data_IF_365390318354
#
_entry.id   IF_365390318354
#
_cell.length_a   1.000
_cell.length_b   1.000
_cell.length_c   1.000
_cell.angle_alpha   90.00
_cell.angle_beta   90.00
_cell.angle_gamma   90.00
#
_symmetry.space_group_name_H-M   'P 1'
#
loop_
_entity.id
_entity.type
_entity.pdbx_description
1 polymer ?
#
# COMPACT_ATOMS: atom_id res chain seq x y z
N UNK A 1 18.53 -23.47 -37.56
CA UNK A 1 17.99 -22.52 -36.93
C UNK A 1 17.79 -22.51 -35.58
N UNK A 2 18.77 -21.89 -34.86
CA UNK A 2 18.46 -21.64 -33.68
C UNK A 2 17.57 -21.01 -33.00
N UNK A 3 16.35 -22.04 -32.24
CA UNK A 3 15.32 -21.57 -31.93
C UNK A 3 15.68 -20.56 -30.90
N UNK A 4 15.22 -18.98 -31.05
CA UNK A 4 15.35 -18.00 -29.76
C UNK A 4 14.41 -18.72 -28.70
N UNK A 5 15.25 -18.70 -27.48
CA UNK A 5 14.22 -19.01 -26.04
C UNK A 5 12.93 -18.79 -26.30
N UNK A 6 12.03 -19.53 -25.82
CA UNK A 6 10.98 -18.61 -24.94
C UNK A 6 10.54 -17.91 -24.06
N UNK A 7 10.08 -16.79 -24.06
CA UNK A 7 10.45 -15.74 -22.88
C UNK A 7 9.92 -16.53 -21.56
N UNK A 8 10.48 -16.82 -20.38
CA UNK A 8 10.53 -17.46 -19.27
C UNK A 8 9.25 -16.64 -18.87
N UNK A 9 8.11 -17.56 -18.17
CA UNK A 9 6.82 -16.99 -17.52
C UNK A 9 7.02 -16.00 -16.02
N UNK A 10 6.75 -15.09 -15.41
CA UNK A 10 6.88 -14.66 -14.02
C UNK A 10 6.78 -15.90 -13.11
N UNK A 11 6.19 -17.27 -13.06
CA UNK A 11 6.34 -18.44 -12.05
C UNK A 11 7.81 -18.44 -12.66
N UNK A 12 8.53 -19.09 -13.27
CA UNK A 12 9.65 -19.17 -13.86
C UNK A 12 10.86 -18.55 -12.97
N UNK A 13 10.61 -17.18 -13.65
CA UNK A 13 11.58 -15.87 -12.91
C UNK A 13 11.59 -16.03 -11.26
N UNK A 14 10.27 -16.19 -10.79
CA UNK A 14 10.23 -16.45 -9.31
C UNK A 14 11.23 -17.16 -8.96
N UNK A 15 11.10 -18.46 -9.42
CA UNK A 15 11.61 -19.74 -8.79
C UNK A 15 13.26 -19.64 -9.02
N UNK A 16 13.65 -19.33 -10.10
CA UNK A 16 15.00 -18.78 -10.81
C UNK A 16 15.61 -17.66 -9.80
N UNK A 17 15.24 -17.08 -9.11
CA UNK A 17 15.69 -16.00 -8.49
C UNK A 17 15.90 -16.31 -6.99
N UNK A 18 14.67 -17.10 -6.15
CA UNK A 18 15.02 -18.40 -5.19
C UNK A 18 16.65 -18.55 -5.68
N UNK A 19 16.44 -19.72 -6.27
CA UNK A 19 17.50 -20.64 -6.46
C UNK A 19 19.09 -20.09 -6.82
N UNK A 20 18.54 -18.61 -7.07
CA UNK A 20 19.97 -17.68 -7.23
C UNK A 20 20.20 -16.97 -5.65
N UNK A 21 19.22 -16.62 -5.26
CA UNK A 21 19.44 -15.61 -4.30
C UNK A 21 19.16 -15.90 -2.92
N UNK A 22 18.51 -16.75 -2.48
CA UNK A 22 17.49 -17.11 -1.30
C UNK A 22 18.80 -17.69 -0.20
N UNK A 23 19.54 -18.44 -0.55
CA UNK A 23 21.07 -19.08 0.10
C UNK A 23 22.12 -17.60 0.38
N UNK A 24 22.08 -16.86 -0.28
CA UNK A 24 22.78 -15.58 0.06
C UNK A 24 23.46 -14.82 1.15
N UNK A 25 24.09 -14.33 1.51
CA UNK A 25 24.35 -13.51 2.74
C UNK A 25 23.57 -11.92 2.64
N UNK A 26 23.35 -12.05 0.98
CA UNK A 26 22.61 -10.71 1.31
C UNK A 26 21.71 -10.80 0.24
N UNK A 27 20.53 -11.60 0.16
CA UNK A 27 19.52 -11.73 -0.48
C UNK A 27 18.35 -10.79 -1.03
N UNK A 28 18.21 -9.59 -0.33
CA UNK A 28 17.61 -8.72 -0.98
C UNK A 28 18.18 -7.89 -1.74
N UNK A 29 19.31 -7.52 -1.64
CA UNK A 29 20.56 -6.72 -2.85
C UNK A 29 20.79 -7.69 -4.21
N UNK A 30 20.40 -9.16 -4.16
CA UNK A 30 20.56 -10.02 -5.17
C UNK A 30 19.35 -9.56 -5.97
N UNK A 31 17.99 -10.27 -5.37
CA UNK A 31 16.77 -9.38 -5.23
C UNK A 31 16.45 -8.21 -6.47
N UNK A 32 16.90 -7.36 -5.46
CA UNK A 32 16.68 -5.90 -6.30
C UNK A 32 17.61 -6.05 -7.81
N UNK A 33 18.93 -7.07 -7.68
CA UNK A 33 19.91 -6.97 -9.28
C UNK A 33 18.80 -7.79 -10.14
N UNK A 34 18.23 -8.67 -9.62
CA UNK A 34 17.10 -10.02 -10.23
C UNK A 34 16.32 -8.74 -10.94
N UNK A 35 15.61 -8.24 -10.05
CA UNK A 35 14.54 -7.85 -10.73
C UNK A 35 15.21 -6.79 -12.06
N UNK A 36 16.03 -6.15 -11.37
CA UNK A 36 16.64 -5.18 -12.20
C UNK A 36 16.97 -5.93 -13.60
N UNK A 37 17.12 -6.88 -14.15
CA UNK A 37 18.16 -7.60 -15.04
C UNK A 37 16.79 -8.26 -15.82
N UNK A 38 14.99 -8.40 -15.30
CA UNK A 38 14.10 -9.47 -15.33
C UNK A 38 13.14 -8.37 -15.81
N UNK A 39 13.23 -7.05 -15.15
CA UNK A 39 11.66 -6.65 -15.53
C UNK A 39 12.05 -5.75 -17.08
N UNK A 40 10.98 -5.55 -18.01
CA UNK A 40 10.90 -4.91 -19.29
C UNK A 40 10.84 -3.58 -18.88
N UNK A 41 10.17 -2.89 -17.76
CA UNK A 41 10.30 -1.49 -17.24
C UNK A 41 11.52 -1.30 -16.95
N UNK A 42 12.76 -1.98 -16.22
CA UNK A 42 13.39 -1.28 -15.57
C UNK A 42 14.69 -1.36 -16.72
N UNK A 43 14.60 -2.14 -17.71
CA UNK A 43 15.66 -2.35 -19.25
C UNK A 43 15.35 -1.27 -19.68
N UNK A 44 13.83 -0.43 -20.12
CA UNK A 44 13.90 0.45 -20.74
C UNK A 44 14.05 1.98 -19.89
N UNK A 45 13.55 1.82 -18.98
CA UNK A 45 14.23 3.23 -18.20
C UNK A 45 15.45 3.51 -17.22
N UNK A 46 16.59 2.49 -18.11
CA UNK A 46 18.33 2.13 -17.98
C UNK A 46 18.64 3.39 -19.42
N UNK A 47 17.64 3.35 -20.24
CA UNK A 47 17.96 4.58 -21.13
C UNK A 47 17.47 5.69 -20.94
N UNK A 48 16.60 5.91 -20.02
CA UNK A 48 16.27 7.56 -19.91
C UNK A 48 17.49 8.42 -18.76
N UNK A 49 17.11 9.75 -19.16
CA UNK A 49 17.80 10.36 -18.50
C UNK A 49 17.33 10.12 -16.70
N UNK A 50 18.50 10.29 -15.73
CA UNK A 50 18.38 10.16 -13.88
C UNK A 50 18.23 8.50 -13.98
N UNK A 51 19.01 7.94 -14.13
CA UNK A 51 18.93 6.56 -14.04
C UNK A 51 19.08 5.80 -13.06
N UNK A 52 19.16 6.74 -11.35
CA UNK A 52 18.76 6.74 -10.23
C UNK A 52 17.36 6.51 -9.74
N UNK A 53 16.50 7.46 -10.78
CA UNK A 53 15.13 7.32 -10.13
C UNK A 53 14.20 6.15 -10.51
N UNK A 54 15.39 4.80 -11.00
CA UNK A 54 15.05 3.53 -11.13
C UNK A 54 15.26 2.40 -10.33
N UNK A 55 14.87 1.22 -10.36
CA UNK A 55 14.83 0.06 -9.53
C UNK A 55 14.58 0.84 -7.93
N UNK A 56 13.16 0.82 -7.84
CA UNK A 56 12.59 0.85 -6.96
C UNK A 56 12.48 0.17 -5.22
N UNK A 57 12.53 -0.33 -6.05
CA UNK A 57 13.24 -1.30 -4.45
C UNK A 57 14.73 -1.06 -4.25
N UNK A 58 15.75 -1.30 -4.86
CA UNK A 58 17.18 -0.96 -4.81
C UNK A 58 17.07 0.49 -3.78
N UNK A 59 16.34 1.46 -4.07
CA UNK A 59 15.38 2.92 -3.48
C UNK A 59 15.41 2.68 -1.95
N UNK A 60 14.00 1.71 -2.08
CA UNK A 60 13.31 1.41 -0.89
C UNK A 60 13.97 0.57 -0.17
N UNK A 61 14.93 -0.02 -0.28
CA UNK A 61 16.32 -0.66 0.81
C UNK A 61 17.11 0.08 0.84
N UNK A 62 17.67 1.07 0.51
CA UNK A 62 18.49 2.38 0.59
C UNK A 62 17.39 3.13 1.82
N UNK A 63 16.41 3.34 1.82
CA UNK A 63 15.75 4.37 2.72
C UNK A 63 15.19 3.17 3.97
N UNK A 64 14.66 1.85 3.43
CA UNK A 64 14.67 1.17 4.80
C UNK A 64 15.09 0.05 5.06
N UNK A 65 17.07 -0.11 5.38
CA UNK A 65 17.79 -1.00 5.34
C UNK A 65 16.90 -1.98 5.83
N UNK A 66 17.63 -3.70 5.24
CA UNK A 66 17.30 -4.51 6.72
C UNK A 66 18.54 -4.60 7.32
N UNK A 67 17.81 -5.07 8.52
CA UNK A 67 18.00 -4.94 10.37
C UNK A 67 17.97 -6.88 10.82
N UNK A 68 18.90 -6.83 11.19
CA UNK A 68 18.88 -8.15 12.16
C UNK A 68 18.09 -7.72 13.09
N UNK A 69 16.50 -8.97 13.24
CA UNK A 69 15.40 -8.72 14.10
C UNK A 69 16.20 -8.75 15.74
N UNK A 70 15.38 -7.58 16.07
CA UNK A 70 15.60 -7.66 17.97
C UNK A 70 14.21 -7.45 18.15
N UNK A 71 13.79 -9.02 18.73
CA UNK A 71 12.77 -9.03 19.18
C UNK A 71 12.62 -9.28 20.82
N UNK A 72 11.53 -8.83 21.62
CA UNK A 72 10.21 -8.63 23.30
C UNK A 72 9.65 -9.52 23.18
N UNK A 73 8.98 -10.15 24.40
CA UNK A 73 7.34 -9.99 24.67
C UNK A 73 6.77 -8.79 25.17
N UNK A 74 5.81 -8.74 25.11
CA UNK A 74 5.41 -7.33 25.08
C UNK A 74 3.45 -7.22 25.38
N UNK A 75 3.49 -7.83 26.45
CA UNK A 75 2.07 -7.73 27.46
C UNK A 75 1.64 -6.85 27.42
N UNK A 76 2.12 -5.53 27.64
CA UNK A 76 1.09 -4.02 28.28
C UNK A 76 1.85 -3.05 27.73
N UNK A 77 1.18 -1.68 27.20
CA UNK A 77 1.55 -0.61 27.08
C UNK A 77 2.81 -0.08 27.67
N UNK A 78 3.16 -0.37 28.80
CA UNK A 78 4.39 -0.37 29.38
C UNK A 78 5.24 -0.74 29.35
N UNK A 79 4.96 -2.45 28.91
CA UNK A 79 6.35 -3.27 27.73
C UNK A 79 6.89 -2.58 26.84
N UNK A 80 5.61 -1.76 25.85
CA UNK A 80 5.68 -1.53 24.24
C UNK A 80 6.56 -0.48 24.84
N UNK A 81 6.18 0.59 25.38
CA UNK A 81 6.87 1.97 25.88
C UNK A 81 8.75 1.67 26.03
N UNK A 82 8.16 0.27 26.82
CA UNK A 82 10.15 -0.07 27.48
C UNK A 82 10.70 -0.29 26.25
N UNK A 83 10.31 -1.07 25.80
CA UNK A 83 10.97 -1.85 24.47
C UNK A 83 10.85 -0.35 23.05
N UNK A 84 10.39 0.47 23.62
CA UNK A 84 10.91 1.55 22.57
C UNK A 84 11.96 2.67 23.03
N UNK A 85 11.94 3.01 24.18
CA UNK A 85 12.76 3.50 24.43
C UNK A 85 14.39 3.04 24.85
N UNK A 86 13.75 1.63 25.20
CA UNK A 86 15.82 1.22 25.37
C UNK A 86 16.47 0.69 24.04
N UNK A 87 15.65 0.42 22.87
CA UNK A 87 16.13 0.11 21.54
C UNK A 87 15.84 1.01 21.04
N UNK A 88 15.84 2.67 20.99
CA UNK A 88 15.64 3.71 19.95
C UNK A 88 17.18 3.95 19.39
N UNK A 89 18.34 3.59 19.29
CA UNK A 89 19.42 3.27 18.83
C UNK A 89 19.32 1.96 17.47
N UNK A 90 18.63 0.87 18.03
CA UNK A 90 18.09 -0.21 17.16
C UNK A 90 17.63 0.35 15.96
N UNK A 91 16.25 0.95 16.31
CA UNK A 91 15.15 1.07 15.74
C UNK A 91 15.31 2.36 14.94
N UNK A 92 16.30 3.35 15.12
CA UNK A 92 16.18 4.35 14.36
C UNK A 92 16.73 3.79 12.45
N UNK A 93 16.38 4.91 12.10
CA UNK A 93 16.66 4.29 10.36
C UNK A 93 17.03 5.98 9.95
N UNK A 94 18.14 6.40 9.61
CA UNK A 94 18.89 7.63 9.29
C UNK A 94 18.46 7.98 7.63
N UNK A 95 18.07 8.93 7.25
CA UNK A 95 17.93 9.79 5.93
C UNK A 95 19.65 9.98 5.32
N UNK A 96 20.19 10.05 3.96
CA UNK A 96 21.16 10.70 2.90
C UNK A 96 20.92 10.68 2.32
N UNK A 97 19.84 10.30 1.69
CA UNK A 97 19.73 10.86 0.07
C UNK A 97 19.81 11.95 -0.19
N UNK A 98 20.80 12.76 -1.30
CA UNK A 98 21.08 13.59 -1.83
C UNK A 98 20.58 14.23 -3.18
N UNK A 99 19.90 13.53 -4.30
CA UNK A 99 19.30 13.35 -5.16
C UNK A 99 18.52 14.02 -5.44
N UNK A 100 18.15 14.41 -6.84
CA UNK A 100 16.93 15.16 -7.18
C UNK A 100 15.57 14.29 -6.82
N UNK A 101 14.44 14.75 -6.76
CA UNK A 101 13.18 13.91 -5.49
C UNK A 101 13.43 13.29 -4.90
N UNK A 102 14.67 13.27 -4.00
CA UNK A 102 14.88 12.12 -3.14
C UNK A 102 13.78 12.66 -1.77
N UNK A 103 13.78 12.48 -0.39
CA UNK A 103 13.43 12.93 0.64
C UNK A 103 14.17 12.64 1.80
N UNK A 104 14.38 12.87 3.13
CA UNK A 104 15.17 13.06 3.94
C UNK A 104 13.92 13.14 4.93
N UNK A 105 13.69 12.11 5.81
CA UNK A 105 12.85 11.97 7.09
C UNK A 105 13.24 11.06 8.12
N UNK A 106 14.02 11.44 9.11
CA UNK A 106 14.81 10.11 9.84
C UNK A 106 13.41 9.92 10.51
N UNK A 107 13.53 8.33 10.90
CA UNK A 107 12.55 7.82 11.74
C UNK A 107 13.16 6.82 12.58
N UNK A 108 12.42 6.03 13.65
CA UNK A 108 12.71 4.83 14.11
C UNK A 108 11.05 3.90 13.62
N UNK A 109 11.63 2.75 13.72
CA UNK A 109 10.83 1.75 12.86
C UNK A 109 10.87 0.22 13.89
N UNK A 110 9.17 -0.18 14.27
CA UNK A 110 8.92 -1.10 15.50
C UNK A 110 7.54 -1.93 14.62
N UNK A 111 7.88 -2.64 15.16
CA UNK A 111 6.48 -3.57 14.90
C UNK A 111 5.98 -4.70 16.17
N UNK A 112 4.63 -4.49 15.86
CA UNK A 112 4.02 -5.26 16.90
C UNK A 112 3.18 -6.34 16.59
N UNK A 113 3.45 -7.53 16.60
CA UNK A 113 2.19 -8.76 16.42
C UNK A 113 1.92 -8.75 17.54
N UNK A 114 0.25 -8.52 17.10
CA UNK A 114 -1.28 -8.16 18.21
C UNK A 114 -1.16 -10.06 18.53
N UNK A 115 -1.46 -11.09 17.66
CA UNK A 115 -2.08 -11.99 18.56
C UNK A 115 -0.45 -12.88 19.10
N UNK A 116 0.51 -12.45 19.09
CA UNK A 116 1.98 -12.94 19.38
C UNK A 116 1.97 -12.33 20.92
N UNK A 117 1.45 -10.79 21.01
CA UNK A 117 1.94 -10.10 21.97
C UNK A 117 3.58 -9.59 21.99
N UNK A 118 3.78 -9.74 21.10
CA UNK A 118 5.97 -9.27 20.62
C UNK A 118 5.79 -8.10 19.92
N UNK A 119 7.21 -6.99 20.69
CA UNK A 119 7.85 -6.01 19.99
C UNK A 119 8.30 -6.64 19.14
N UNK A 120 8.94 -6.25 18.13
CA UNK A 120 10.61 -6.23 16.94
C UNK A 120 10.97 -5.00 17.17
N UNK A 121 12.03 -5.16 16.05
CA UNK A 121 12.35 -4.12 14.88
C UNK A 121 11.87 -4.59 13.98
N UNK A 122 11.62 -3.65 13.21
CA UNK A 122 11.16 -4.35 11.59
C UNK A 122 12.03 -5.41 11.03
N UNK A 123 11.56 -5.98 10.36
CA UNK A 123 11.80 -7.08 9.52
C UNK A 123 11.08 -7.39 8.46
N UNK A 124 11.40 -7.51 6.61
CA UNK A 124 10.59 -7.87 5.87
C UNK A 124 10.61 -9.33 6.04
N UNK A 125 8.88 -9.92 5.87
CA UNK A 125 8.59 -11.33 5.81
C UNK A 125 9.60 -11.64 4.50
N UNK A 126 9.98 -13.38 4.75
CA UNK A 126 10.69 -13.82 2.99
C UNK A 126 9.67 -13.67 2.28
N UNK A 127 9.70 -13.76 0.80
CA UNK A 127 8.74 -14.50 -0.03
C UNK A 127 8.41 -15.76 -0.20
N UNK A 128 7.09 -15.66 -0.78
CA UNK A 128 6.23 -17.32 -0.28
C UNK A 128 6.56 -17.82 -1.76
N UNK A 129 7.31 -17.26 -2.63
CA UNK A 129 7.51 -17.85 -3.98
C UNK A 129 6.97 -19.56 -4.21
N UNK A 130 7.32 -19.83 -3.68
CA UNK A 130 6.66 -21.84 -3.79
C UNK A 130 5.51 -22.16 -3.66
N UNK A 131 4.77 -21.05 -2.73
CA UNK A 131 3.62 -21.75 -2.40
C UNK A 131 2.55 -20.88 -3.47
N UNK A 132 1.35 -22.10 -3.75
CA UNK A 132 0.28 -21.10 -4.40
C UNK A 132 -0.45 -19.90 -3.87
N UNK A 133 -1.50 -19.96 -3.98
CA UNK A 133 -2.51 -18.98 -3.47
C UNK A 133 -2.79 -19.46 -2.07
N UNK A 134 -2.18 -18.88 -0.68
CA UNK A 134 -2.54 -19.05 0.28
C UNK A 134 -3.44 -18.25 1.56
N UNK A 135 -4.06 -16.73 0.86
CA UNK A 135 -4.60 -15.97 1.37
C UNK A 135 -4.49 -14.35 0.82
N UNK A 136 -5.12 -13.35 1.20
CA UNK A 136 -4.99 -12.49 1.08
C UNK A 136 -4.58 -11.65 2.15
N UNK A 137 -3.54 -10.28 2.83
CA UNK A 137 -3.21 -9.39 3.92
C UNK A 137 -3.75 -8.62 3.33
N UNK A 138 -4.80 -7.59 3.76
CA UNK A 138 -5.12 -6.22 3.94
C UNK A 138 -3.87 -5.25 4.05
N UNK A 139 -3.82 -4.68 3.35
CA UNK A 139 -2.73 -3.82 4.21
C UNK A 139 -2.79 -2.29 4.11
N UNK A 140 -2.60 -1.45 4.65
CA UNK A 140 -2.90 0.04 5.31
C UNK A 140 -2.14 0.88 6.16
N UNK A 141 -1.99 1.97 5.62
CA UNK A 141 -1.57 3.21 6.45
C UNK A 141 -2.82 3.99 7.04
N UNK A 142 -2.37 4.37 8.16
CA UNK A 142 -2.95 5.27 9.10
C UNK A 142 -2.10 6.41 9.83
N UNK A 143 -2.87 7.39 10.39
CA UNK A 143 -2.53 8.21 11.81
C UNK A 143 -3.05 8.76 12.40
N UNK A 144 -2.87 8.41 14.16
CA UNK A 144 -3.72 8.70 15.04
C UNK A 144 -4.98 9.71 14.85
N UNK A 145 -5.26 10.64 13.90
CA UNK A 145 -6.86 11.18 13.76
C UNK A 145 -7.40 10.33 12.58
N UNK A 146 -7.21 9.46 12.31
CA UNK A 146 -7.87 8.24 11.23
C UNK A 146 -7.92 6.95 12.01
N UNK A 147 -7.93 6.74 13.36
CA UNK A 147 -8.46 5.22 13.94
C UNK A 147 -9.45 5.21 14.20
N UNK A 148 -10.33 5.79 14.08
CA UNK A 148 -12.29 5.87 14.22
C UNK A 148 -12.68 5.05 13.37
N UNK A 149 -12.20 5.28 11.39
CA UNK A 149 -12.02 4.00 10.66
C UNK A 149 -12.09 2.78 10.94
N UNK A 150 -10.88 2.48 11.84
CA UNK A 150 -10.49 1.20 12.21
C UNK A 150 -11.83 0.28 12.47
N UNK A 151 -12.48 0.54 13.55
CA UNK A 151 -13.47 -0.96 13.79
C UNK A 151 -14.43 -0.77 12.40
N UNK A 152 -14.54 0.39 11.95
CA UNK A 152 -15.40 -0.24 10.79
C UNK A 152 -14.39 -1.45 9.36
N UNK A 153 -13.09 -0.76 9.40
CA UNK A 153 -12.20 -2.14 8.76
C UNK A 153 -12.49 -3.25 9.38
N UNK A 154 -12.11 -3.47 10.60
CA UNK A 154 -12.05 -4.77 11.42
C UNK A 154 -13.60 -6.18 11.36
N UNK A 155 -14.77 -4.79 11.14
CA UNK A 155 -16.28 -5.49 11.07
C UNK A 155 -16.16 -5.96 9.58
N UNK A 156 -15.63 -5.44 8.23
CA UNK A 156 -15.93 -5.64 6.92
C UNK A 156 -14.63 -6.53 6.29
N UNK A 157 -13.47 -7.14 7.32
CA UNK A 157 -12.37 -7.64 6.55
C UNK A 157 -12.34 -8.80 7.58
N UNK A 158 -12.32 -10.41 7.32
CA UNK A 158 -11.73 -11.34 7.81
C UNK A 158 -10.77 -11.35 7.43
N UNK A 159 -9.97 -11.24 6.49
CA UNK A 159 -8.55 -11.88 6.54
C UNK A 159 -7.45 -11.08 7.03
N UNK A 160 -6.32 -11.74 7.51
CA UNK A 160 -5.21 -11.08 8.05
C UNK A 160 -5.03 -9.48 7.37
N UNK A 161 -4.29 -8.27 8.80
CA UNK A 161 -4.20 -7.24 8.52
C UNK A 161 -2.52 -6.84 8.45
N UNK A 162 -1.97 -5.85 8.12
CA UNK A 162 -1.17 -5.24 8.33
C UNK A 162 -1.32 -3.81 8.01
N UNK A 163 -0.90 -3.10 8.96
CA UNK A 163 -0.98 -1.66 9.00
C UNK A 163 -0.01 -0.91 9.70
N UNK A 164 0.09 0.38 9.04
CA UNK A 164 1.83 0.77 9.29
C UNK A 164 1.24 2.43 10.07
N UNK A 165 1.90 2.40 11.40
CA UNK A 165 1.11 3.71 12.01
C UNK A 165 2.13 4.81 11.17
N UNK A 166 1.55 5.85 11.37
CA UNK A 166 2.48 7.40 10.87
C UNK A 166 2.40 7.83 12.10
N UNK A 167 3.29 8.33 13.16
CA UNK A 167 3.02 8.73 14.19
C UNK A 167 4.02 9.56 14.63
N UNK A 168 3.98 10.64 15.36
CA UNK A 168 5.19 11.38 16.30
C UNK A 168 5.65 10.92 17.65
N UNK A 169 7.15 11.13 17.64
CA UNK A 169 7.58 10.77 18.99
C UNK A 169 6.80 10.94 20.06
N UNK A 170 5.99 12.38 20.21
CA UNK A 170 5.21 12.76 20.94
C UNK A 170 3.62 11.87 21.10
N UNK A 171 3.47 10.94 20.13
CA UNK A 171 2.07 10.29 20.24
C UNK A 171 2.12 8.38 20.18
N UNK A 172 3.33 8.33 20.64
CA UNK A 172 3.52 6.99 20.53
C UNK A 172 2.66 6.00 21.73
N UNK A 173 2.68 6.61 22.86
CA UNK A 173 2.18 6.06 24.05
C UNK A 173 0.88 6.21 23.48
N UNK A 174 -0.22 7.18 23.07
CA UNK A 174 -1.28 6.74 22.29
C UNK A 174 -1.76 5.58 21.54
N UNK A 175 -0.72 5.80 20.55
CA UNK A 175 -0.68 4.46 19.41
C UNK A 175 -0.44 3.35 20.00
N UNK A 176 0.70 3.32 21.05
CA UNK A 176 0.40 2.05 21.91
C UNK A 176 -0.11 1.37 22.12
N UNK A 177 -1.04 2.42 23.21
CA UNK A 177 -2.54 2.34 23.24
C UNK A 177 -3.73 1.41 22.58
N UNK A 178 -3.58 2.15 21.24
CA UNK A 178 -4.86 2.10 20.43
C UNK A 178 -4.38 0.46 20.00
N UNK A 179 -3.41 -0.03 19.29
CA UNK A 179 -2.46 -1.21 19.25
C UNK A 179 -2.91 -2.28 20.15
N UNK A 180 -2.53 -1.77 21.78
CA UNK A 180 -2.99 -3.21 22.74
C UNK A 180 -4.27 -2.83 23.03
N UNK A 181 -5.42 -2.31 22.59
CA UNK A 181 -7.08 -2.46 22.07
C UNK A 181 -7.30 -3.49 21.50
N UNK A 182 -6.11 -3.44 20.33
CA UNK A 182 -6.75 -4.23 19.13
C UNK A 182 -5.77 -5.44 19.26
N UNK A 183 -5.10 -6.31 19.76
CA UNK A 183 -3.98 -7.15 20.46
C UNK A 183 -4.70 -8.29 20.21
N UNK A 184 -5.86 -8.86 20.34
CA UNK A 184 -6.42 -10.04 20.17
C UNK A 184 -6.80 -10.53 18.26
N UNK A 185 -7.02 -9.33 17.31
CA UNK A 185 -7.34 -9.07 16.30
C UNK A 185 -5.34 -10.43 15.56
N UNK A 186 -6.19 -10.93 14.35
CA UNK A 186 -5.22 -11.03 13.31
C UNK A 186 -3.65 -9.79 12.65
N UNK A 187 -3.67 -8.89 13.40
CA UNK A 187 -3.00 -7.62 13.03
C UNK A 187 -1.45 -7.66 13.23
N UNK A 188 -0.39 -7.51 11.95
CA UNK A 188 0.52 -6.99 12.33
C UNK A 188 0.71 -5.05 12.37
N UNK A 189 1.27 -4.64 13.45
CA UNK A 189 1.51 -3.12 13.71
C UNK A 189 2.64 -2.57 13.26
N UNK A 190 2.94 -1.85 12.09
CA UNK A 190 4.52 -1.15 12.37
C UNK A 190 4.52 0.08 12.64
N UNK A 191 5.30 0.78 13.20
CA UNK A 191 4.84 2.45 13.80
C UNK A 191 6.05 2.55 12.85
N UNK A 192 5.53 3.62 12.40
CA UNK A 192 6.74 4.57 11.35
C UNK A 192 6.90 6.02 12.60
N UNK A 193 7.37 6.04 13.25
CA UNK A 193 7.97 7.00 14.41
C UNK A 193 8.35 8.18 13.97
N UNK A 194 8.56 9.56 13.12
CA UNK A 194 8.80 10.45 12.82
C UNK A 194 9.87 11.36 14.55
N UNK A 195 11.36 11.04 13.73
CA UNK A 195 12.04 11.43 14.98
C UNK A 195 12.75 12.79 14.96
N UNK A 196 11.67 13.84 15.93
CA UNK A 196 11.33 15.01 15.80
C UNK A 196 12.79 16.12 16.40
N UNK A 197 13.75 15.04 16.91
CA UNK A 197 15.04 16.10 17.05
C UNK A 197 16.03 16.00 16.45
N UNK A 198 15.93 14.98 14.88
CA UNK A 198 16.74 15.05 14.15
C UNK A 198 17.16 16.29 13.50
N UNK A 199 17.08 15.79 11.71
CA UNK A 199 16.69 16.74 10.70
C UNK A 199 15.55 17.16 10.53
N UNK A 200 15.26 18.13 10.11
CA UNK A 200 14.11 19.25 9.92
C UNK A 200 13.92 18.20 7.92
N UNK A 201 12.84 17.99 8.32
CA UNK A 201 12.14 16.50 7.22
C UNK A 201 12.26 17.85 5.73
N UNK A 202 13.04 17.10 4.50
CA UNK A 202 12.91 17.92 3.16
C UNK A 202 12.82 17.07 2.24
N UNK A 203 12.24 17.63 0.91
CA UNK A 203 12.30 17.06 -0.16
C UNK A 203 13.16 17.89 -1.71
N UNK A 204 14.40 17.03 -2.02
CA UNK A 204 14.39 17.71 -2.97
C UNK A 204 13.84 17.91 -4.54
N UNK A 205 13.06 19.35 -4.42
CA UNK A 205 12.47 20.16 -5.59
C UNK A 205 14.03 20.09 -6.77
N UNK A 206 13.83 19.50 -7.67
CA UNK A 206 15.59 19.56 -8.66
C UNK A 206 16.67 19.59 -7.45
N UNK A 207 17.44 20.68 -7.57
CA UNK A 207 18.58 20.54 -6.74
C UNK A 207 18.51 21.25 -4.87
N UNK A 208 16.83 21.92 -5.66
CA UNK A 208 16.68 22.55 -4.26
C UNK A 208 15.80 21.87 -2.94
N UNK A 209 16.04 22.27 -1.31
CA UNK A 209 15.22 21.45 -0.53
C UNK A 209 13.98 22.57 0.03
N UNK A 210 13.26 21.84 -0.20
CA UNK A 210 11.52 22.25 0.79
C UNK A 210 11.62 21.58 1.79
N UNK A 211 11.58 22.39 2.82
CA UNK A 211 11.60 22.01 4.02
C UNK A 211 9.60 21.42 5.03
N UNK A 212 9.30 20.31 5.73
CA UNK A 212 8.39 20.05 5.92
C UNK A 212 8.51 20.07 7.54
N UNK A 213 8.36 21.21 8.26
CA UNK A 213 8.51 21.40 9.41
C UNK A 213 7.74 20.09 10.10
N UNK A 214 6.55 20.27 10.07
CA UNK A 214 5.46 19.45 10.61
C UNK A 214 5.82 17.61 10.68
N UNK A 215 6.77 17.26 9.36
CA UNK A 215 7.20 16.15 8.65
C UNK A 215 6.57 15.81 7.36
N UNK A 216 6.85 15.00 6.80
CA UNK A 216 6.19 14.33 5.11
C UNK A 216 5.78 13.23 5.64
N UNK A 217 4.59 13.20 4.68
CA UNK A 217 3.97 11.96 5.06
C UNK A 217 4.69 10.65 3.84
N UNK A 218 5.58 9.67 3.87
CA UNK A 218 6.08 9.73 3.02
C UNK A 218 5.15 7.72 2.24
N UNK A 219 4.12 8.25 1.40
CA UNK A 219 3.22 7.02 1.25
C UNK A 219 3.46 5.52 0.93
N UNK A 220 4.26 5.95 -0.52
CA UNK A 220 5.00 5.17 -0.88
C UNK A 220 6.01 4.16 0.05
N UNK A 221 6.65 4.65 0.66
CA UNK A 221 7.48 4.23 2.07
C UNK A 221 6.61 2.84 2.75
N UNK A 222 5.71 3.81 3.59
CA UNK A 222 4.55 3.46 4.31
C UNK A 222 4.00 2.25 3.89
N UNK A 223 3.25 2.25 2.51
CA UNK A 223 2.88 1.21 1.77
C UNK A 223 3.97 0.13 1.21
N UNK A 224 5.42 0.60 1.12
CA UNK A 224 5.65 -0.95 0.83
C UNK A 224 6.10 -1.69 2.62
N UNK A 225 6.80 -0.60 3.42
CA UNK A 225 6.92 -1.44 4.90
C UNK A 225 5.26 -2.37 4.79
N UNK A 226 3.96 -1.69 4.88
CA UNK A 226 3.20 -3.03 4.71
C UNK A 226 3.16 -4.12 3.98
N UNK A 227 3.52 -3.87 3.20
CA UNK A 227 3.55 -5.20 1.86
C UNK A 227 4.55 -5.92 2.27
N UNK A 228 5.33 -5.27 2.99
CA UNK A 228 6.86 -6.28 3.51
C UNK A 228 6.68 -7.01 4.49
N UNK A 229 5.32 -6.52 5.59
CA UNK A 229 5.13 -6.75 6.79
C UNK A 229 3.60 -8.10 6.27
N UNK A 230 3.82 -8.42 5.12
CA UNK A 230 2.78 -9.66 5.17
C UNK A 230 2.84 -10.97 5.12
N UNK A 231 2.05 -11.76 5.59
CA UNK A 231 2.07 -13.64 5.86
C UNK A 231 1.37 -14.15 5.19
N UNK A 232 0.97 -13.68 4.15
CA UNK A 232 -0.08 -14.13 2.60
C UNK A 232 0.93 -14.25 1.81
N UNK A 233 0.63 -15.04 0.50
CA UNK A 233 1.38 -14.85 -1.02
C UNK A 233 0.85 -13.41 -1.69
N UNK A 234 -0.49 -12.81 -1.34
CA UNK A 234 -0.77 -11.84 -1.66
C UNK A 234 -1.61 -10.65 -0.69
N UNK A 235 -1.19 -9.28 -1.20
CA UNK A 235 -2.05 -8.30 -0.53
C UNK A 235 -2.97 -7.39 -1.15
N UNK A 236 -3.69 -6.95 -0.25
CA UNK A 236 -5.02 -5.94 -0.74
C UNK A 236 -4.41 -4.30 -0.17
N UNK A 237 -3.84 -3.48 -0.65
CA UNK A 237 -3.30 -2.14 -0.76
C UNK A 237 -4.36 -1.39 -0.49
N UNK A 238 -5.37 -0.81 0.77
CA UNK A 238 -6.81 -0.18 1.07
C UNK A 238 -5.84 1.19 1.75
N UNK A 239 -6.70 2.39 1.26
CA UNK A 239 -6.40 3.61 1.95
C UNK A 239 -7.46 3.27 3.30
N UNK A 240 -7.10 3.89 4.52
CA UNK A 240 -8.09 4.30 5.26
C UNK A 240 -9.58 4.19 5.37
N UNK A 241 -9.48 5.57 4.54
CA UNK A 241 -11.20 5.83 4.38
C UNK A 241 -11.80 4.56 3.36
N UNK A 242 -11.29 3.98 2.97
CA UNK A 242 -12.22 3.24 1.62
C UNK A 242 -12.77 1.69 2.74
N UNK A 243 -14.10 1.49 2.57
CA UNK A 243 -14.67 0.49 3.07
C UNK A 243 -15.09 -0.78 2.53
N UNK A 244 -14.49 -1.84 2.52
CA UNK A 244 -14.94 -3.11 1.65
C UNK A 244 -16.18 -3.57 1.80
N UNK A 245 -17.27 -4.19 1.16
CA UNK A 245 -18.34 -5.10 1.33
C UNK A 245 -17.45 -6.29 2.31
N UNK A 246 -18.21 -6.62 3.02
CA UNK A 246 -18.00 -8.06 4.10
C UNK A 246 -17.50 -9.36 3.26
N UNK A 247 -18.31 -9.66 2.23
CA UNK A 247 -17.59 -10.38 1.40
C UNK A 247 -16.71 -10.51 0.64
N UNK A 248 -15.57 -9.31 0.47
CA UNK A 248 -14.88 -9.11 -0.25
C UNK A 248 -13.85 -10.33 0.12
N UNK A 249 -13.13 -10.29 0.82
CA UNK A 249 -12.38 -11.25 1.45
C UNK A 249 -12.56 -12.78 0.74
N UNK A 250 -13.67 -13.09 1.10
CA UNK A 250 -14.18 -14.57 0.78
C UNK A 250 -14.36 -14.53 -1.08
N UNK A 251 -14.71 -13.22 -1.97
CA UNK A 251 -14.11 -13.30 -3.20
C UNK A 251 -13.22 -13.43 -3.49
N UNK A 252 -12.05 -12.74 -2.93
CA UNK A 252 -10.70 -13.36 -3.32
C UNK A 252 -10.26 -14.56 -2.94
N UNK A 253 -11.15 -15.26 -2.12
CA UNK A 253 -10.56 -17.03 -1.53
C UNK A 253 -11.43 -17.63 -2.72
N UNK A 254 -11.96 -17.19 -3.35
CA UNK A 254 -12.88 -18.05 -4.23
C UNK A 254 -11.91 -18.25 -5.99
N UNK A 255 -11.22 -16.85 -6.27
CA UNK A 255 -10.43 -16.84 -6.98
C UNK A 255 -8.88 -17.43 -7.20
N UNK A 256 -8.68 -18.56 -5.80
CA UNK A 256 -7.50 -19.05 -5.46
C UNK A 256 -6.51 -19.42 -6.87
N UNK A 257 -7.52 -20.31 -7.83
CA UNK A 257 -7.20 -20.69 -8.97
C UNK A 257 -6.24 -19.92 -9.65
N UNK A 258 -7.02 -18.71 -9.95
CA UNK A 258 -6.71 -17.78 -10.78
C UNK A 258 -5.44 -17.10 -10.41
N UNK A 259 -5.67 -16.77 -9.33
CA UNK A 259 -4.58 -16.08 -8.27
C UNK A 259 -3.47 -17.07 -7.63
N UNK A 260 -3.22 -18.23 -8.22
CA UNK A 260 -1.97 -18.90 -8.31
C UNK A 260 -1.23 -18.50 -9.44
N UNK A 261 -2.10 -18.04 -10.40
CA UNK A 261 -0.44 -17.17 -11.39
C UNK A 261 -0.37 -16.03 -10.60
N UNK A 262 1.10 -15.49 -10.61
CA UNK A 262 1.49 -14.82 -10.24
C UNK A 262 1.63 -13.55 -11.05
N UNK A 263 1.03 -13.34 -12.38
CA UNK A 263 0.76 -12.27 -13.45
C UNK A 263 -0.92 -12.24 -13.34
N UNK A 264 -1.93 -12.83 -12.32
CA UNK A 264 -3.17 -12.52 -12.22
C UNK A 264 -3.55 -11.25 -11.30
N UNK A 265 -4.06 -10.55 -11.40
CA UNK A 265 -4.30 -9.30 -10.95
C UNK A 265 -6.30 -9.28 -10.64
N UNK A 266 -6.62 -9.20 -9.25
CA UNK A 266 -8.37 -9.14 -9.18
C UNK A 266 -8.55 -7.79 -8.89
N UNK A 267 -9.39 -6.95 -9.66
CA UNK A 267 -9.58 -5.75 -9.00
C UNK A 267 -11.10 -6.11 -8.48
N UNK A 268 -11.89 -4.89 -8.00
CA UNK A 268 -13.06 -4.63 -7.46
C UNK A 268 -13.35 -2.61 -7.52
N UNK A 269 -14.63 -2.63 -7.76
CA UNK A 269 -15.33 -1.49 -8.64
C UNK A 269 -14.96 -0.84 -6.62
N UNK A 270 -14.98 0.92 -6.88
CA UNK A 270 -15.04 1.52 -6.07
C UNK A 270 -16.19 2.68 -6.18
N UNK A 271 -17.14 2.79 -4.53
CA UNK A 271 -17.91 3.59 -5.29
C UNK A 271 -18.08 4.87 -4.00
N UNK A 272 -18.59 5.37 -4.09
CA UNK A 272 -18.98 6.85 -3.55
C UNK A 272 -20.08 7.37 -3.15
N UNK A 273 -20.21 7.99 -2.24
CA UNK A 273 -21.89 9.03 -2.44
C UNK A 273 -21.73 10.12 -3.25
N UNK A 274 -22.81 10.24 -4.24
CA UNK A 274 -22.94 10.90 -5.41
C UNK A 274 -22.83 12.63 -4.85
N UNK A 275 -23.71 13.21 -3.91
CA UNK A 275 -23.29 14.28 -2.76
C UNK A 275 -22.31 14.43 -2.40
N UNK A 276 -21.01 14.38 -2.21
CA UNK A 276 -20.33 13.68 -1.04
C UNK A 276 -21.04 14.69 0.49
N UNK A 277 -21.63 14.07 1.16
CA UNK A 277 -21.63 15.09 2.39
C UNK A 277 -21.13 15.83 2.82
N UNK A 278 -19.86 16.31 2.60
CA UNK A 278 -18.98 17.39 3.01
C UNK A 278 -19.84 18.88 2.61
N UNK A 279 -20.57 18.97 1.94
CA UNK A 279 -21.77 20.06 1.75
C UNK A 279 -22.83 20.03 2.85
N UNK A 280 -23.00 18.85 3.59
CA UNK A 280 -24.00 18.35 3.97
C UNK A 280 -23.74 17.98 6.20
N UNK A 281 -22.40 17.95 6.11
CA UNK A 281 -21.66 17.09 7.15
C UNK A 281 -20.76 18.00 8.08
N UNK A 282 -21.50 18.98 8.57
CA UNK A 282 -20.60 20.26 9.42
C UNK A 282 -19.77 19.62 10.43
N UNK A 283 -19.64 18.52 11.08
CA UNK A 283 -18.84 17.44 11.64
C UNK A 283 -18.59 16.46 11.41
N UNK A 284 -17.64 15.65 12.47
CA UNK A 284 -17.28 14.29 12.10
C UNK A 284 -18.58 13.28 13.21
N UNK A 285 -19.40 13.62 13.53
CA UNK A 285 -20.21 13.05 14.22
C UNK A 285 -21.79 12.49 13.13
N UNK A 286 -21.85 13.69 12.23
CA UNK A 286 -22.63 13.45 11.14
C UNK A 286 -22.08 12.33 9.98
N UNK A 287 -20.89 12.33 9.85
CA UNK A 287 -19.96 11.47 9.31
C UNK A 287 -20.10 9.87 9.85
N UNK A 288 -20.09 9.80 11.07
CA UNK A 288 -19.83 8.40 11.66
C UNK A 288 -21.70 7.86 11.42
N UNK A 289 -22.61 8.83 11.03
CA UNK A 289 -24.12 8.26 10.94
C UNK A 289 -23.97 8.04 9.70
N UNK A 290 -23.45 8.71 8.50
CA UNK A 290 -22.98 8.10 7.20
C UNK A 290 -22.08 6.60 7.11
N UNK A 291 -21.23 6.55 8.01
CA UNK A 291 -20.91 5.37 7.74
C UNK A 291 -21.37 4.28 8.34
N UNK A 292 -21.80 4.41 9.43
CA UNK A 292 -23.08 3.36 9.88
C UNK A 292 -24.26 2.70 8.88
N UNK A 293 -24.78 3.46 7.88
CA UNK A 293 -25.45 3.21 6.78
C UNK A 293 -24.81 2.70 5.64
N UNK A 294 -23.94 2.46 5.30
CA UNK A 294 -22.62 2.20 3.84
C UNK A 294 -22.96 0.81 4.02
N UNK A 295 -23.44 0.38 2.72
CA UNK A 295 -23.82 -1.24 2.32
C UNK A 295 -22.71 -2.29 2.65
N UNK A 296 -22.73 -3.35 3.08
CA UNK A 296 -21.91 -4.44 3.31
C UNK A 296 -21.89 -5.60 2.35
N UNK A 297 -22.72 -5.08 1.36
CA UNK A 297 -23.01 -6.33 0.26
C UNK A 297 -23.89 -5.57 -0.82
N UNK A 298 -23.43 -6.36 -1.98
CA UNK A 298 -24.17 -5.91 -3.28
C UNK A 298 -25.30 -5.92 -3.21
N UNK A 299 -26.42 -6.56 -2.99
CA UNK A 299 -27.47 -6.57 -2.71
C UNK A 299 -28.57 -5.25 -1.99
N UNK A 300 -27.32 -5.12 -0.56
CA UNK A 300 -27.67 -3.51 -0.13
C UNK A 300 -27.00 -2.26 -0.96
N UNK A 301 -25.96 -2.67 -1.61
CA UNK A 301 -25.49 -1.12 -2.91
C UNK A 301 -26.26 -1.07 -3.56
N UNK A 302 -27.12 -1.81 -4.21
CA UNK A 302 -28.16 -1.82 -5.60
C UNK A 302 -29.62 -0.42 -5.08
N UNK A 303 -30.12 -0.55 -4.56
CA UNK A 303 -30.53 0.56 -4.03
C UNK A 303 -29.99 2.04 -3.87
N UNK A 304 -29.17 1.99 -3.39
CA UNK A 304 -28.06 2.93 -3.07
C UNK A 304 -28.20 3.82 -4.72
N UNK A 305 -27.72 2.99 -5.85
CA UNK A 305 -27.20 3.34 -6.80
C UNK A 305 -28.95 3.96 -7.48
N UNK A 306 -29.85 2.97 -7.17
CA UNK A 306 -31.12 3.40 -7.96
C UNK A 306 -31.60 4.34 -7.53
N UNK A 307 -31.57 4.53 -6.18
CA UNK A 307 -32.03 5.62 -5.43
C UNK A 307 -31.03 7.34 -5.84
N UNK A 308 -29.74 6.85 -6.53
CA UNK A 308 -28.62 8.10 -6.45
C UNK A 308 -27.85 8.13 -5.62
N UNK A 309 -27.74 7.77 -4.59
CA UNK A 309 -27.32 8.19 -3.15
C UNK A 309 -25.80 7.75 -3.45
N UNK A 310 -25.52 6.76 -4.15
CA UNK A 310 -23.91 6.53 -4.16
C UNK A 310 -23.71 6.03 -5.90
N UNK A 311 -22.54 6.07 -6.19
CA UNK A 311 -22.34 6.24 -7.39
C UNK A 311 -20.97 6.00 -7.79
N UNK A 312 -20.37 5.35 -9.09
CA UNK A 312 -18.54 4.96 -8.99
C UNK A 312 -17.93 5.98 -8.88
N UNK A 313 -16.68 5.82 -8.20
CA UNK A 313 -15.89 6.85 -7.69
C UNK A 313 -15.63 7.99 -8.77
N UNK A 314 -15.90 9.20 -8.38
CA UNK A 314 -15.63 9.81 -9.35
C UNK A 314 -14.95 10.39 -10.29
N UNK A 315 -13.44 10.21 -9.93
CA UNK A 315 -12.14 10.13 -10.57
C UNK A 315 -12.51 8.71 -11.63
N UNK A 316 -12.57 8.63 -13.04
CA UNK A 316 -12.01 7.91 -14.08
C UNK A 316 -10.87 6.93 -13.74
N UNK A 317 -9.82 7.23 -13.07
CA UNK A 317 -8.80 6.54 -12.64
C UNK A 317 -9.36 5.16 -11.77
N UNK A 318 -10.43 4.94 -10.84
CA UNK A 318 -11.01 4.32 -10.46
C UNK A 318 -12.09 3.22 -10.72
N UNK A 319 -12.15 3.47 -12.27
CA UNK A 319 -13.84 2.71 -12.75
C UNK A 319 -12.81 1.77 -13.97
N UNK A 320 -13.48 0.39 -13.37
CA UNK A 320 -13.35 -0.59 -13.77
C UNK A 320 -14.30 -1.51 -13.86
N UNK A 321 -15.82 -0.96 -13.80
CA UNK A 321 -16.84 -2.04 -14.26
C UNK A 321 -18.13 -1.08 -15.21
N UNK A 322 -18.66 -2.02 -15.92
CA UNK A 322 -19.67 -0.97 -16.28
C UNK A 322 -20.97 -1.54 -15.33
N UNK A 323 -21.90 -0.17 -15.36
CA UNK A 323 -22.37 0.13 -14.40
C UNK A 323 -23.89 -1.30 -14.40
N UNK A 324 -24.53 -1.14 -15.22
CA UNK A 324 -25.62 -1.98 -15.59
C UNK A 324 -24.72 -3.20 -15.43
N UNK A 325 -24.03 -3.53 -15.98
CA UNK A 325 -23.12 -5.16 -15.93
C UNK A 325 -23.30 -5.41 -14.56
N UNK A 326 -22.59 -4.28 -13.94
CA UNK A 326 -22.05 -4.47 -12.39
C UNK A 326 -23.52 -4.84 -11.75
N UNK A 327 -24.47 -3.99 -11.60
CA UNK A 327 -25.85 -4.38 -11.22
C UNK A 327 -26.58 -5.41 -11.26
N UNK A 328 -26.47 -5.95 -12.76
CA UNK A 328 -27.61 -7.51 -13.15
C UNK A 328 -26.54 -8.76 -13.13
N UNK A 329 -25.29 -8.36 -12.67
CA UNK A 329 -24.44 -9.90 -12.79
C UNK A 329 -24.60 -10.52 -11.53
N UNK A 330 -24.95 -11.67 -11.63
CA UNK A 330 -25.11 -12.46 -9.99
C UNK A 330 -24.04 -13.50 -10.28
N UNK A 331 -23.49 -13.94 -11.27
CA UNK A 331 -22.24 -14.39 -11.11
C UNK A 331 -21.08 -14.19 -10.06
N UNK A 332 -20.45 -15.35 -9.54
CA UNK A 332 -19.58 -15.23 -8.89
C UNK A 332 -17.96 -15.21 -9.88
N UNK A 333 -17.76 -14.96 -11.15
CA UNK A 333 -16.64 -15.27 -12.16
C UNK A 333 -16.04 -13.86 -11.83
N UNK A 334 -14.89 -13.90 -12.07
CA UNK A 334 -14.22 -12.96 -12.11
C UNK A 334 -14.08 -12.47 -13.66
N UNK A 335 -14.35 -11.21 -14.59
CA UNK A 335 -14.26 -10.93 -15.87
C UNK A 335 -12.83 -10.18 -16.15
N UNK A 336 -12.13 -10.71 -17.40
CA UNK A 336 -10.99 -10.05 -17.81
C UNK A 336 -11.04 -8.66 -17.58
N UNK A 337 -10.18 -8.10 -17.94
CA UNK A 337 -10.44 -6.44 -18.08
C UNK A 337 -9.01 -5.34 -18.56
N UNK A 338 -8.99 -4.64 -19.34
CA UNK A 338 -7.92 -4.46 -20.40
C UNK A 338 -8.12 -2.79 -19.52
N UNK A 339 -6.58 -2.39 -18.77
CA UNK A 339 -6.38 -1.52 -17.98
C UNK A 339 -5.69 -0.61 -18.57
N UNK A 340 -5.76 1.12 -18.82
CA UNK A 340 -4.99 2.18 -19.15
C UNK A 340 -4.23 2.21 -17.83
N UNK A 341 -2.54 2.65 -18.18
CA UNK A 341 -1.23 2.80 -17.64
C UNK A 341 -1.84 4.11 -16.72
N UNK A 342 -3.20 4.86 -17.15
CA UNK A 342 -3.29 5.75 -15.64
C UNK A 342 -4.34 5.95 -14.79
N UNK A 343 -4.73 4.09 -14.58
CA UNK A 343 -5.88 3.97 -14.03
C UNK A 343 -5.06 3.85 -12.62
N UNK A 344 -5.83 3.77 -11.90
CA UNK A 344 -5.37 3.34 -10.17
C UNK A 344 -6.58 2.70 -9.11
N UNK A 345 -7.15 1.44 -9.40
CA UNK A 345 -7.96 0.94 -8.68
C UNK A 345 -7.33 0.18 -7.50
N UNK A 346 -8.17 -0.64 -7.04
CA UNK A 346 -7.81 -1.08 -5.70
C UNK A 346 -8.23 -2.65 -6.28
N UNK A 347 -6.72 -3.14 -5.98
CA UNK A 347 -7.02 -5.30 -6.29
C UNK A 347 -5.94 -5.93 -5.55
N UNK A 348 -6.10 -7.22 -5.74
CA UNK A 348 -5.31 -7.88 -5.39
C UNK A 348 -4.21 -8.10 -6.11
N UNK A 349 -2.86 -8.21 -5.63
CA UNK A 349 -1.60 -8.75 -6.21
C UNK A 349 -0.42 -9.59 -5.58
N UNK A 350 0.11 -10.27 -6.02
CA UNK A 350 0.70 -11.25 -5.24
C UNK A 350 1.89 -10.34 -5.03
N UNK A 351 2.86 -10.68 -3.77
CA UNK A 351 4.10 -9.80 -3.84
C UNK A 351 5.21 -10.90 -3.89
N UNK A 352 5.98 -10.58 -4.36
CA UNK A 352 7.14 -11.36 -5.74
C UNK A 352 8.21 -10.24 -5.83
N UNK A 353 9.57 -10.75 -6.01
CA UNK A 353 10.62 -10.30 -6.74
C UNK A 353 10.15 -9.93 -8.12
N UNK A 354 8.93 -10.19 -8.56
CA UNK A 354 8.62 -9.76 -10.11
C UNK A 354 7.71 -8.53 -10.07
N UNK A 355 6.80 -8.35 -8.57
CA UNK A 355 5.78 -7.64 -8.50
C UNK A 355 6.93 -6.25 -7.99
N UNK A 356 6.63 -4.64 -9.10
CA UNK A 356 7.07 -3.55 -8.30
C UNK A 356 6.81 -3.09 -7.13
N UNK A 357 7.62 -2.49 -6.59
CA UNK A 357 7.19 -1.58 -5.44
C UNK A 357 6.14 -0.30 -6.00
N UNK A 358 5.59 0.44 -5.25
CA UNK A 358 5.44 1.28 -5.10
C UNK A 358 6.58 2.66 -5.18
N UNK A 359 6.98 3.32 -5.75
CA UNK A 359 8.40 4.31 -5.65
C UNK A 359 8.23 5.08 -5.02
N UNK A 360 9.60 4.85 -4.13
CA UNK A 360 9.28 5.53 -2.23
C UNK A 360 9.30 7.03 -2.41
N UNK A 361 10.11 7.92 -3.82
CA UNK A 361 9.96 9.05 -3.40
C UNK A 361 8.86 9.40 -3.22
N UNK A 362 7.56 9.26 -4.32
CA UNK A 362 6.28 9.53 -3.80
C UNK A 362 5.74 9.93 -2.07
N UNK A 363 5.61 11.04 -1.85
CA UNK A 363 5.02 11.36 -0.67
C UNK A 363 4.36 12.43 -0.82
N UNK A 364 3.60 12.57 0.42
CA UNK A 364 2.34 13.56 0.50
C UNK A 364 1.27 12.78 -0.99
N UNK A 365 0.41 13.71 -1.93
CA UNK A 365 -0.61 13.40 -2.78
C UNK A 365 -0.34 13.51 -4.30
N UNK A 366 -0.76 12.52 -5.03
CA UNK A 366 -0.14 12.91 -6.51
C UNK A 366 0.23 11.80 -7.16
N UNK A 367 -0.20 11.63 -8.36
CA UNK A 367 0.47 10.16 -9.14
C UNK A 367 0.92 9.08 -8.67
N UNK A 368 0.77 8.98 -7.48
CA UNK A 368 1.98 7.84 -6.40
C UNK A 368 0.94 6.23 -7.08
N UNK A 369 -0.14 6.09 -7.18
CA UNK A 369 -0.08 4.72 -7.06
C UNK A 369 -1.08 4.40 -9.10
N UNK A 370 -0.89 5.71 -9.39
CA UNK A 370 -1.21 6.00 -11.13
C UNK A 370 0.01 5.32 -11.68
N UNK A 371 1.45 6.09 -11.24
CA UNK A 371 2.76 5.32 -11.26
C UNK A 371 3.24 3.94 -11.15
N UNK A 372 2.59 3.10 -10.34
CA UNK A 372 2.44 1.90 -9.88
C UNK A 372 2.07 1.18 -10.89
N UNK A 373 0.62 1.48 -11.33
CA UNK A 373 0.06 0.85 -12.30
C UNK A 373 0.20 0.78 -13.61
N UNK A 374 1.34 2.27 -13.79
CA UNK A 374 1.85 2.21 -15.34
C UNK A 374 3.21 1.49 -15.48
N UNK A 375 3.93 1.58 -13.97
CA UNK A 375 4.68 -0.06 -14.10
C UNK A 375 4.26 -1.36 -14.17
N UNK A 376 3.08 -1.75 -13.61
CA UNK A 376 2.66 -2.88 -14.11
C UNK A 376 2.11 -2.99 -15.73
N UNK A 377 1.65 -1.86 -16.01
CA UNK A 377 1.73 -1.78 -17.56
C UNK A 377 2.93 -2.30 -18.67
N UNK A 378 3.93 -1.79 -18.14
CA UNK A 378 5.41 -1.85 -18.51
C UNK A 378 5.74 -2.85 -18.48
N UNK A 379 5.48 -4.03 -17.42
CA UNK A 379 5.86 -5.17 -17.56
C UNK A 379 5.57 -6.05 -18.41
N UNK A 380 4.52 -6.18 -19.41
CA UNK A 380 3.61 -6.94 -20.13
C UNK A 380 3.36 -8.15 -19.70
N UNK A 381 3.52 -8.49 -18.78
CA UNK A 381 3.23 -9.94 -18.15
C UNK A 381 1.83 -9.79 -16.99
N UNK A 382 1.40 -8.94 -16.77
CA UNK A 382 -0.28 -8.40 -16.04
C UNK A 382 -1.24 -8.82 -16.41
N UNK A 383 -2.00 -9.61 -16.14
CA UNK A 383 -3.31 -9.65 -16.37
C UNK A 383 -4.30 -9.30 -15.49
N UNK A 384 -5.62 -8.67 -15.79
CA UNK A 384 -6.33 -8.11 -15.09
C UNK A 384 -7.35 -8.42 -15.19
N UNK A 385 -7.94 -9.10 -13.82
CA UNK A 385 -9.88 -9.27 -14.16
C UNK A 385 -10.84 -8.57 -12.85
N UNK A 386 -11.67 -8.21 -12.78
CA UNK A 386 -12.73 -7.67 -12.36
C UNK A 386 -13.67 -8.32 -11.71
N UNK A 387 -13.74 -8.41 -10.05
CA UNK A 387 -14.83 -9.00 -9.18
C UNK A 387 -16.43 -8.15 -9.81
N UNK A 388 -17.36 -8.99 -9.87
CA UNK A 388 -18.39 -8.06 -9.88
C UNK A 388 -19.94 -8.24 -8.93
N UNK A 389 -19.40 -9.44 -7.57
CA UNK A 389 -19.96 -9.20 -6.48
C UNK A 389 -19.57 -8.63 -5.26
N UNK A 390 -18.41 -7.82 -5.24
CA UNK A 390 -18.18 -6.96 -4.04
C UNK A 390 -17.37 -6.24 -4.82
N UNK A 391 -17.14 -5.19 -4.00
CA UNK A 391 -17.11 -3.35 -3.99
C UNK A 391 -16.30 -3.11 -2.91
N UNK A 392 -16.12 -1.45 -2.63
CA UNK A 392 -15.26 -0.71 -1.49
C UNK A 392 -16.31 0.60 -1.75
N UNK A 393 -16.37 0.89 -0.49
CA UNK A 393 -16.92 2.43 -0.66
C UNK A 393 -16.17 3.41 -0.45
N UNK A 394 -15.54 4.56 -1.07
CA UNK A 394 -14.62 5.80 -0.23
C UNK A 394 -15.87 6.65 0.93
N UNK A 395 -15.28 6.61 1.77
CA UNK A 395 -16.15 7.17 2.49
C UNK A 395 -16.02 8.90 2.98
N UNK A 396 -16.94 9.48 3.06
CA UNK A 396 -17.30 10.89 3.29
C UNK A 396 -16.07 11.04 4.56
N UNK A 397 -15.17 11.80 3.79
CA UNK A 397 -14.16 12.18 4.83
C UNK A 397 -13.78 13.88 4.49
N UNK A 398 -12.86 14.11 5.73
CA UNK A 398 -12.54 16.06 5.35
C UNK A 398 -11.43 15.86 4.22
N UNK A 399 -11.23 16.70 2.84
CA UNK A 399 -10.81 16.86 1.89
C UNK A 399 -8.99 17.61 2.28
N UNK A 400 -8.66 17.27 3.74
CA UNK A 400 -7.34 17.75 4.22
C UNK A 400 -6.00 17.75 3.35
N UNK A 401 -5.60 16.61 2.57
CA UNK A 401 -4.86 16.41 2.52
C UNK A 401 -4.37 17.21 1.33
N UNK A 402 -5.37 16.92 0.35
CA UNK A 402 -5.49 17.54 -0.93
C UNK A 402 -5.01 19.40 -1.12
N UNK A 403 -5.92 19.82 0.03
CA UNK A 403 -6.17 20.93 0.09
C UNK A 403 -4.65 21.81 0.56
N UNK A 404 -4.20 20.97 1.56
CA UNK A 404 -2.98 21.36 2.31
C UNK A 404 -1.71 21.62 1.33
N UNK A 405 -1.64 20.73 -0.02
CA UNK A 405 -0.62 20.41 -0.79
C UNK A 405 -0.49 21.45 -2.08
N UNK A 406 -2.22 21.52 -2.37
CA UNK A 406 -2.16 22.65 -3.65
C UNK A 406 -2.30 24.21 -2.82
N UNK A 407 -2.07 24.63 -1.85
CA UNK A 407 -2.30 25.70 -1.33
C UNK A 407 -1.02 26.24 -0.40
N UNK A 408 -0.08 25.04 -0.79
CA UNK A 408 1.17 26.21 -0.55
C UNK A 408 1.81 25.92 -1.90
N UNK A 409 1.74 25.44 -2.37
CA UNK A 409 3.38 25.38 -3.84
C UNK A 409 2.75 26.08 -4.93
N UNK A 410 1.15 26.33 -5.23
CA UNK A 410 0.52 26.16 -6.69
C UNK A 410 1.08 25.17 -7.27
N UNK A 411 2.04 24.63 -7.19
CA UNK A 411 1.94 23.02 -8.55
C UNK A 411 2.25 21.67 -7.36
N UNK A 412 1.68 21.43 -7.97
CA UNK A 412 2.10 19.70 -6.97
C UNK A 412 3.37 18.97 -7.46
N UNK A 413 4.82 19.20 -6.62
CA UNK A 413 5.85 18.36 -6.87
C UNK A 413 5.96 17.27 -7.43
N UNK A 414 5.16 16.42 -6.95
CA UNK A 414 4.92 14.65 -7.03
C UNK A 414 4.23 14.62 -8.74
N UNK A 415 3.81 15.61 -9.54
CA UNK A 415 3.51 15.66 -10.63
C UNK A 415 4.71 15.51 -11.72
N UNK A 416 5.64 16.57 -11.33
CA UNK A 416 7.33 16.73 -11.84
C UNK A 416 8.00 15.44 -11.87
N UNK A 417 8.08 14.81 -10.31
CA UNK A 417 8.62 13.48 -10.57
C UNK A 417 7.76 12.56 -11.49
N UNK A 418 6.40 12.47 -11.56
CA UNK A 418 6.09 11.74 -12.47
C UNK A 418 6.07 11.90 -13.75
N UNK A 419 6.12 13.29 -14.73
CA UNK A 419 6.47 13.32 -15.59
C UNK A 419 7.83 13.10 -15.81
N UNK A 420 8.93 13.55 -15.44
CA UNK A 420 10.95 12.83 -15.12
C UNK A 420 11.27 11.48 -15.42
N UNK A 421 9.91 10.84 -15.12
CA UNK A 421 9.85 9.28 -15.12
C UNK A 421 9.36 8.87 -16.45
N UNK A 422 8.45 9.44 -16.63
CA UNK A 422 7.34 9.28 -18.28
C UNK A 422 7.33 9.93 -18.94
N UNK A 423 7.73 11.01 -19.01
CA UNK A 423 7.79 11.80 -20.29
C UNK A 423 9.34 10.88 -21.01
#
# INVERSE_FOLDING_TARGET
>A
MFSTPRPKSTRELILESDRVCAKLKNPMACYDSFYEAHSLYQQQAKLRSNPYLYNEKRIYHGMVPPKPVLSKTCLSVKKMMSFFKRNKEWLFVPCSDRRPFSHCQEFFLMQYSGRRGLCSSFAAKPFQHEQNFTGVTLVNQLSLNRVDRFPYLLARWHGPISTVMFVNETEVEKAFEFIFRHRKYPITFTLYIVHNMGVNPYFFEGTERVYFDKGLYPYNVLRNIGIESISTTHYLLVDIDVFPSTNLYDSFMRQADLLSDPSNVVLFQLFQYTNAPINRCPDLECNYELWKIIPTDKEGLIPFIQEKRMMKHFNVFQDVVDLDAFVNDRTTEVRPLAISSEKEPYGVFRRSVMTPFFHPYYINYGYNKVFFYRQLAQEKRFHFYVLQQAFAVDIPHPREARRSFFVQNQRNIMTDLYHEMTD
#
